data_IF_796238673248
#
_entry.id   IF_796238673248
#
_cell.length_a   1.000
_cell.length_b   1.000
_cell.length_c   1.000
_cell.angle_alpha   90.00
_cell.angle_beta   90.00
_cell.angle_gamma   90.00
#
_symmetry.space_group_name_H-M   'P 1'
#
loop_
_entity.id
_entity.type
_entity.pdbx_description
1 polymer ?
#
# COMPACT_ATOMS: atom_id res chain seq x y z
N UNK A 1 -0.64 -31.96 28.71
CA UNK A 1 -0.43 -30.47 29.40
C UNK A 1 0.29 -29.80 29.86
N UNK A 2 1.04 -28.90 28.85
CA UNK A 2 1.30 -28.30 29.32
C UNK A 2 1.64 -26.48 28.15
N UNK A 3 1.04 -26.15 28.50
CA UNK A 3 0.89 -23.94 28.09
C UNK A 3 1.30 -23.53 26.50
N UNK A 4 -0.12 -23.52 26.17
CA UNK A 4 -0.20 -22.27 25.19
C UNK A 4 -0.23 -21.26 25.38
N UNK A 5 0.92 -20.53 25.09
CA UNK A 5 1.49 -18.37 24.95
C UNK A 5 -0.22 -17.94 25.06
N UNK A 6 -0.69 -17.69 26.38
CA UNK A 6 -1.81 -16.50 26.34
C UNK A 6 -0.90 -15.35 25.78
N UNK A 7 -1.01 -14.67 25.07
CA UNK A 7 -0.54 -13.48 24.43
C UNK A 7 -1.93 -12.57 25.69
N UNK A 8 -1.24 -11.76 26.64
CA UNK A 8 -1.50 -10.47 27.71
C UNK A 8 -1.19 -9.94 27.31
N UNK A 9 -1.54 -9.11 26.21
CA UNK A 9 -1.14 -7.43 26.40
C UNK A 9 -2.99 -6.36 26.96
N UNK A 10 -2.39 -5.41 27.63
CA UNK A 10 -3.13 -4.88 27.97
C UNK A 10 -4.05 -3.75 27.72
N UNK A 11 -5.48 -4.17 27.48
CA UNK A 11 -6.60 -3.39 27.64
C UNK A 11 -7.48 -4.46 27.78
N UNK A 12 -8.34 -4.62 29.10
CA UNK A 12 -9.09 -4.90 29.88
C UNK A 12 -9.42 -6.55 29.90
N UNK A 13 -9.04 -7.57 29.89
CA UNK A 13 -9.14 -9.13 30.19
C UNK A 13 -10.24 -9.85 29.16
N UNK A 14 -10.14 -9.13 27.96
CA UNK A 14 -10.37 -9.99 26.39
C UNK A 14 -9.33 -10.91 26.12
N UNK A 15 -9.74 -12.29 26.31
CA UNK A 15 -9.16 -12.58 25.45
C UNK A 15 -9.86 -13.17 23.29
N UNK A 16 -8.60 -12.97 22.82
CA UNK A 16 -9.33 -12.89 21.41
C UNK A 16 -9.13 -13.99 20.63
N UNK A 17 -9.98 -14.43 19.98
CA UNK A 17 -9.96 -15.68 19.04
C UNK A 17 -9.26 -15.90 17.97
N UNK A 18 -9.07 -14.69 17.35
CA UNK A 18 -8.38 -14.44 16.22
C UNK A 18 -7.72 -13.22 16.51
N UNK A 19 -6.36 -12.99 15.76
CA UNK A 19 -5.43 -12.73 15.43
C UNK A 19 -5.39 -12.82 13.73
N UNK A 20 -5.07 -11.42 12.93
CA UNK A 20 -4.59 -10.90 11.87
C UNK A 20 -3.84 -9.50 11.87
N UNK A 21 -2.57 -10.35 11.24
CA UNK A 21 -1.43 -9.68 10.69
C UNK A 21 -1.68 -9.09 9.07
N UNK A 22 -1.63 -8.20 9.04
CA UNK A 22 -1.47 -7.46 7.87
C UNK A 22 -0.58 -6.27 7.54
N UNK A 23 0.48 -6.91 6.92
CA UNK A 23 1.55 -5.96 6.50
C UNK A 23 1.17 -4.78 5.83
N UNK A 24 2.40 -3.67 5.90
CA UNK A 24 2.53 -2.50 5.39
C UNK A 24 2.92 -3.20 3.90
N UNK A 25 3.26 -1.99 2.76
CA UNK A 25 4.31 -2.25 1.61
C UNK A 25 5.03 -1.10 1.07
N UNK A 26 5.70 -1.80 0.87
CA UNK A 26 7.01 -0.74 -0.64
C UNK A 26 7.09 -0.87 -1.75
N UNK A 27 7.10 0.06 -2.44
CA UNK A 27 7.14 -0.32 -4.30
C UNK A 27 8.70 0.47 -4.43
N UNK A 28 9.65 -0.23 -5.28
CA UNK A 28 10.71 -0.15 -5.48
C UNK A 28 10.74 0.29 -6.79
N UNK A 29 9.88 -0.19 -7.57
CA UNK A 29 10.10 0.40 -9.11
C UNK A 29 8.10 -0.10 -9.47
N UNK A 30 7.83 1.11 -10.29
CA UNK A 30 6.36 0.34 -11.06
C UNK A 30 5.73 2.17 -10.24
N UNK A 31 6.05 3.12 -9.80
CA UNK A 31 5.36 3.92 -9.23
C UNK A 31 4.52 4.64 -10.68
N UNK A 32 3.19 5.27 -10.15
CA UNK A 32 2.28 5.73 -10.63
C UNK A 32 2.42 5.14 -12.19
N UNK A 33 2.08 3.81 -12.03
CA UNK A 33 1.57 3.39 -13.30
C UNK A 33 0.45 1.88 -13.14
N UNK A 34 0.28 1.51 -12.25
CA UNK A 34 -1.30 0.73 -11.77
C UNK A 34 -2.28 1.35 -12.15
N UNK A 35 -2.73 2.62 -11.80
CA UNK A 35 -3.77 3.36 -12.11
C UNK A 35 -4.13 3.72 -13.53
N UNK A 36 -3.16 3.25 -14.37
CA UNK A 36 -2.84 2.99 -15.79
C UNK A 36 -2.60 1.60 -16.68
N UNK A 37 -3.43 0.75 -15.99
CA UNK A 37 -2.53 -0.50 -16.04
C UNK A 37 -1.39 -0.99 -16.34
N UNK A 38 -0.29 -0.40 -15.69
CA UNK A 38 1.34 -1.06 -16.16
C UNK A 38 1.68 -2.12 -15.45
N UNK A 39 2.85 -2.32 -15.86
CA UNK A 39 3.73 -3.18 -14.31
C UNK A 39 3.54 -2.23 -12.94
N UNK A 40 3.83 -3.07 -11.98
CA UNK A 40 4.32 -3.00 -11.14
C UNK A 40 5.07 -3.78 -10.09
N UNK A 41 5.83 -3.60 -8.97
CA UNK A 41 6.67 -4.56 -8.36
C UNK A 41 6.39 -3.98 -6.92
N UNK A 42 6.67 -4.64 -5.67
CA UNK A 42 6.51 -4.53 -4.31
C UNK A 42 6.98 -5.77 -3.39
N UNK A 43 7.17 -5.35 -2.29
CA UNK A 43 7.22 -6.23 -1.13
C UNK A 43 6.43 -5.56 -0.11
N UNK A 44 5.80 -6.83 0.72
CA UNK A 44 5.29 -6.87 2.17
C UNK A 44 6.43 -6.58 3.13
N UNK A 45 6.15 -5.86 4.25
CA UNK A 45 7.22 -5.69 4.92
C UNK A 45 6.60 -6.05 6.29
N UNK A 46 7.67 -6.25 7.13
CA UNK A 46 7.21 -6.94 8.76
C UNK A 46 7.11 -5.91 9.60
N UNK A 47 6.41 -5.11 9.14
CA UNK A 47 5.44 -3.84 10.06
C UNK A 47 4.80 -3.95 9.00
N UNK A 48 3.54 -3.77 10.24
CA UNK A 48 1.48 -3.90 10.08
C UNK A 48 1.08 -3.75 10.65
N UNK A 49 -0.41 -4.16 10.45
CA UNK A 49 -1.65 -3.63 10.95
C UNK A 49 -1.96 -5.20 11.71
N UNK A 50 -2.06 -5.21 13.05
CA UNK A 50 -2.41 -6.31 13.87
C UNK A 50 -3.98 -5.89 14.23
N UNK A 51 -5.10 -6.87 13.88
CA UNK A 51 -6.13 -6.99 14.12
C UNK A 51 -6.65 -8.08 15.33
N UNK A 52 -6.90 -7.88 16.43
CA UNK A 52 -7.25 -8.93 16.89
C UNK A 52 -8.82 -9.34 17.48
N UNK A 53 -9.78 -10.04 17.23
CA UNK A 53 -11.10 -10.13 17.39
C UNK A 53 -11.97 -11.13 17.71
N UNK A 54 -13.12 -11.51 18.01
CA UNK A 54 -13.99 -12.19 18.37
C UNK A 54 -15.20 -12.40 17.29
N UNK A 55 -15.48 -12.80 17.39
CA UNK A 55 -17.11 -13.41 16.38
C UNK A 55 -17.78 -13.76 17.22
N UNK A 56 -19.07 -12.21 16.57
CA UNK A 56 -20.62 -12.14 17.98
C UNK A 56 -21.19 -13.31 17.74
N UNK A 57 -21.57 -13.54 18.62
CA UNK A 57 -23.02 -14.77 18.67
C UNK A 57 -22.48 -16.51 18.35
N UNK A 58 -20.60 -16.66 18.75
CA UNK A 58 -19.89 -17.86 18.76
C UNK A 58 -19.96 -17.96 20.34
N UNK A 59 -21.05 -18.92 21.19
CA UNK A 59 -21.43 -19.24 22.23
C UNK A 59 -20.10 -19.66 22.63
N UNK A 60 -19.63 -18.88 23.70
CA UNK A 60 -18.34 -19.48 24.48
C UNK A 60 -18.82 -19.84 25.84
N UNK A 61 -19.01 -21.37 26.25
CA UNK A 61 -18.97 -22.07 27.77
C UNK A 61 -17.90 -21.63 28.21
N UNK A 62 -17.92 -20.20 29.28
CA UNK A 62 -16.87 -20.72 30.53
C UNK A 62 -17.78 -20.70 31.74
N UNK A 63 -17.31 -22.01 32.94
CA UNK A 63 -17.96 -22.08 33.73
C UNK A 63 -19.32 -22.33 33.87
N UNK A 64 -20.10 -22.53 32.75
CA UNK A 64 -21.51 -22.71 33.29
C UNK A 64 -22.39 -21.43 33.47
N UNK A 65 -21.58 -20.24 32.67
CA UNK A 65 -22.42 -19.06 32.93
C UNK A 65 -22.42 -18.54 31.40
N UNK A 66 -23.41 -18.12 31.21
CA UNK A 66 -23.52 -17.08 29.74
C UNK A 66 -22.97 -15.70 29.60
N UNK A 67 -21.75 -15.85 29.72
CA UNK A 67 -21.28 -14.51 29.28
C UNK A 67 -21.42 -13.98 27.61
N UNK A 68 -22.34 -12.93 27.43
CA UNK A 68 -22.26 -12.00 26.57
C UNK A 68 -23.75 -11.54 26.69
N UNK A 69 -24.18 -10.18 27.23
CA UNK A 69 -25.40 -9.99 27.27
C UNK A 69 -25.20 -8.49 26.36
N UNK A 70 -25.83 -8.27 25.50
CA UNK A 70 -25.90 -7.25 24.85
C UNK A 70 -25.16 -6.55 23.54
N UNK A 71 -24.84 -7.65 22.49
CA UNK A 71 -24.35 -7.20 20.94
C UNK A 71 -25.25 -7.95 20.48
N UNK A 72 -25.95 -7.88 19.39
CA UNK A 72 -26.52 -8.68 18.19
C UNK A 72 -25.78 -9.35 18.04
N UNK A 73 -26.41 -10.37 16.78
CA UNK A 73 -24.80 -11.33 16.40
C UNK A 73 -24.43 -10.43 14.94
N UNK A 74 -24.93 -9.34 14.53
CA UNK A 74 -24.92 -8.94 13.58
C UNK A 74 -23.83 -7.86 14.05
N UNK A 75 -23.52 -7.58 15.27
CA UNK A 75 -23.24 -6.10 15.52
C UNK A 75 -21.51 -5.67 15.23
N UNK A 76 -21.02 -5.06 14.80
CA UNK A 76 -19.41 -4.79 14.68
C UNK A 76 -19.12 -3.76 15.65
N UNK A 77 -17.87 -3.66 16.72
CA UNK A 77 -17.28 -2.88 17.91
C UNK A 77 -16.18 -2.77 17.35
N UNK A 78 -15.61 -2.10 17.37
CA UNK A 78 -14.06 -2.13 16.89
C UNK A 78 -13.39 -0.83 17.78
N UNK A 79 -12.55 -0.76 18.63
CA UNK A 79 -11.02 -0.01 18.90
C UNK A 79 -9.89 0.36 18.05
N UNK A 80 -9.49 1.19 18.37
CA UNK A 80 -8.11 1.42 18.12
C UNK A 80 -7.48 2.28 18.74
N UNK A 81 -6.08 0.95 19.04
CA UNK A 81 -4.90 1.77 20.17
C UNK A 81 -4.26 2.58 19.49
N UNK A 82 -4.53 3.26 18.03
CA UNK A 82 -3.49 4.40 17.51
C UNK A 82 -4.69 5.43 17.30
N UNK A 83 -5.66 5.98 17.19
CA UNK A 83 -6.83 6.30 16.98
C UNK A 83 -7.45 6.34 18.04
N UNK A 84 -8.44 7.64 18.90
CA UNK A 84 -9.42 7.61 19.13
C UNK A 84 -10.73 7.51 18.83
N UNK A 85 -12.04 6.75 19.83
CA UNK A 85 -12.97 6.95 19.19
C UNK A 85 -12.83 5.43 19.12
N UNK A 86 -14.43 4.71 18.89
CA UNK A 86 -15.09 3.42 19.14
C UNK A 86 -15.86 3.43 17.54
N UNK A 87 -16.15 2.44 16.79
CA UNK A 87 -16.66 2.41 15.64
C UNK A 87 -17.63 1.15 15.77
N UNK A 88 -18.78 1.82 15.28
CA UNK A 88 -19.91 0.93 15.90
C UNK A 88 -21.08 0.29 14.37
N UNK A 89 -20.93 -0.18 14.51
CA UNK A 89 -22.46 -0.52 13.30
C UNK A 89 -23.17 -1.82 12.86
N UNK A 90 -24.46 -2.15 12.28
CA UNK A 90 -24.66 -3.64 12.07
C UNK A 90 -24.05 -3.98 10.77
N UNK A 91 -23.41 -5.12 10.59
CA UNK A 91 -22.77 -5.80 9.32
C UNK A 91 -24.03 -6.14 8.66
N UNK A 92 -25.28 -6.52 8.79
CA UNK A 92 -26.39 -7.17 8.33
C UNK A 92 -27.09 -6.06 7.13
N UNK A 93 -26.66 -4.74 7.77
CA UNK A 93 -27.71 -3.60 7.39
C UNK A 93 -26.74 -3.11 5.94
N UNK A 94 -27.40 -2.90 4.60
CA UNK A 94 -27.00 -1.57 3.81
C UNK A 94 -26.17 -0.38 4.78
N UNK A 95 -25.11 -0.60 4.54
CA UNK A 95 -24.74 1.21 5.05
C UNK A 95 -24.01 1.94 3.67
N UNK A 96 -24.84 3.35 3.64
CA UNK A 96 -24.70 4.22 2.39
C UNK A 96 -23.81 5.40 2.50
N UNK A 97 -23.77 6.28 3.61
CA UNK A 97 -22.63 7.10 3.71
C UNK A 97 -21.27 7.00 4.67
N UNK A 98 -20.41 7.36 4.07
CA UNK A 98 -19.09 8.11 5.14
C UNK A 98 -19.24 8.80 6.13
N UNK A 99 -19.02 8.27 7.55
CA UNK A 99 -19.08 8.98 8.25
C UNK A 99 -17.99 10.13 8.43
N UNK A 100 -16.63 9.85 7.84
CA UNK A 100 -15.27 10.72 7.78
C UNK A 100 -14.23 10.53 8.95
N UNK A 101 -14.84 9.32 9.90
CA UNK A 101 -14.18 8.45 11.18
C UNK A 101 -12.96 7.44 10.24
N UNK A 102 -12.24 7.07 10.92
CA UNK A 102 -11.65 5.24 10.72
C UNK A 102 -12.08 4.55 10.45
N UNK A 103 -13.33 4.03 10.87
CA UNK A 103 -14.12 3.37 10.72
C UNK A 103 -14.88 3.34 9.11
N UNK A 104 -14.63 4.11 8.76
CA UNK A 104 -15.15 4.18 6.95
C UNK A 104 -14.58 2.70 6.18
N UNK A 105 -13.44 2.93 6.60
CA UNK A 105 -12.41 1.05 6.12
C UNK A 105 -12.83 -0.14 6.24
N UNK A 106 -13.52 -0.03 7.97
CA UNK A 106 -14.59 -1.19 7.82
C UNK A 106 -15.62 -0.85 7.40
N UNK A 107 -16.61 -0.09 7.17
CA UNK A 107 -18.06 0.04 6.52
C UNK A 107 -17.54 -0.01 5.08
N UNK A 108 -16.18 0.57 4.60
CA UNK A 108 -15.74 0.23 3.23
C UNK A 108 -15.49 -1.26 3.05
N UNK A 109 -15.31 -2.31 3.58
CA UNK A 109 -14.88 -3.40 3.53
C UNK A 109 -16.14 -4.69 3.55
N UNK A 110 -17.08 -4.03 4.57
CA UNK A 110 -18.31 -4.50 4.29
C UNK A 110 -18.78 -4.09 3.16
N UNK A 111 -18.84 -2.96 2.86
CA UNK A 111 -19.58 -2.50 1.67
C UNK A 111 -19.24 -3.84 0.11
N UNK A 112 -17.91 -3.45 0.53
CA UNK A 112 -17.66 -4.32 -0.98
C UNK A 112 -17.56 -6.12 -0.85
N UNK A 113 -17.98 -6.77 0.14
CA UNK A 113 -18.42 -7.95 0.93
C UNK A 113 -19.75 -7.93 0.21
N UNK A 114 -20.83 -7.08 0.64
CA UNK A 114 -22.11 -7.45 0.83
C UNK A 114 -22.65 -7.17 -0.60
N UNK A 115 -21.36 -7.18 -1.55
CA UNK A 115 -21.91 -7.15 -3.07
C UNK A 115 -21.93 -8.89 -3.69
N UNK A 116 -21.11 -9.34 -2.58
CA UNK A 116 -20.99 -11.01 -3.12
C UNK A 116 -21.52 -11.88 -1.84
N UNK A 117 -22.27 -11.62 -0.64
CA UNK A 117 -21.98 -12.25 0.27
C UNK A 117 -23.21 -11.73 0.68
N UNK A 118 -23.97 -12.21 1.90
CA UNK A 118 -24.99 -11.97 2.93
C UNK A 118 -23.80 -11.89 4.49
N UNK A 119 -23.78 -10.93 5.04
CA UNK A 119 -23.30 -10.75 6.19
C UNK A 119 -24.08 -11.22 6.95
N UNK A 120 -23.88 -11.63 8.09
CA UNK A 120 -24.93 -11.68 9.18
C UNK A 120 -24.01 -11.60 10.43
N UNK A 121 -22.92 -12.24 10.85
CA UNK A 121 -21.99 -12.22 12.18
C UNK A 121 -20.73 -10.80 11.84
N UNK A 122 -21.42 -10.05 13.18
CA UNK A 122 -20.26 -9.09 13.31
C UNK A 122 -18.81 -9.70 14.43
N UNK A 123 -18.05 -8.62 14.38
CA UNK A 123 -17.15 -9.36 15.24
C UNK A 123 -17.06 -7.69 16.37
N UNK A 124 -15.93 -8.24 17.44
CA UNK A 124 -15.46 -7.23 18.75
C UNK A 124 -14.50 -7.51 18.97
N UNK A 125 -13.35 -6.39 18.42
CA UNK A 125 -12.24 -6.52 17.91
C UNK A 125 -11.65 -5.04 18.07
N UNK A 126 -9.92 -5.05 18.49
CA UNK A 126 -9.07 -3.76 18.37
C UNK A 126 -7.87 -4.27 17.16
N UNK A 127 -7.92 -2.58 16.68
CA UNK A 127 -6.47 -2.69 16.11
C UNK A 127 -5.72 -2.12 16.30
N UNK A 128 -4.85 -1.87 15.90
CA UNK A 128 -2.91 -1.80 16.48
C UNK A 128 -2.47 -1.48 14.97
N UNK A 129 -1.51 -0.49 14.63
CA UNK A 129 -0.50 -0.23 13.58
C UNK A 129 0.90 -0.03 14.40
N UNK A 130 1.90 -0.81 13.79
CA UNK A 130 3.30 -0.73 13.99
C UNK A 130 4.23 0.50 13.79
N UNK A 131 3.32 1.18 12.98
CA UNK A 131 4.51 2.33 12.79
C UNK A 131 3.71 3.80 12.71
N UNK A 132 3.84 5.06 12.54
CA UNK A 132 3.07 6.26 11.85
C UNK A 132 2.35 5.99 10.85
N UNK A 133 1.48 6.81 10.44
CA UNK A 133 0.60 6.76 9.31
C UNK A 133 1.42 7.61 8.38
N UNK A 134 2.14 7.05 7.26
CA UNK A 134 2.45 8.11 6.32
C UNK A 134 3.05 7.29 4.61
N UNK A 135 2.43 6.68 3.76
CA UNK A 135 3.06 6.11 2.76
C UNK A 135 3.15 4.86 2.50
N UNK A 136 2.81 4.22 3.47
CA UNK A 136 2.99 2.77 3.40
C UNK A 136 1.93 1.42 3.16
N UNK A 137 0.34 2.46 2.54
CA UNK A 137 -0.76 1.60 2.24
C UNK A 137 -1.10 1.30 3.86
N UNK A 138 -1.30 2.10 4.70
CA UNK A 138 -1.86 1.86 5.99
C UNK A 138 -3.08 1.57 5.79
N UNK A 139 -4.02 2.30 4.84
CA UNK A 139 -5.50 2.36 4.40
C UNK A 139 -5.62 0.48 3.77
N UNK A 140 -4.84 0.34 2.91
CA UNK A 140 -4.97 -1.23 2.20
C UNK A 140 -4.45 -2.37 3.10
N UNK A 141 -4.01 -1.80 3.94
CA UNK A 141 -3.59 -3.22 5.31
C UNK A 141 -4.68 -3.73 6.09
N UNK A 142 -5.65 -1.96 6.68
CA UNK A 142 -6.40 -1.78 7.46
C UNK A 142 -7.61 -2.77 6.42
N UNK A 143 -7.98 -2.17 5.24
CA UNK A 143 -8.91 -2.81 4.58
C UNK A 143 -8.62 -4.39 4.02
N UNK A 144 -8.28 -4.85 4.01
CA UNK A 144 -7.75 -6.26 4.18
C UNK A 144 -7.69 -7.13 5.50
N UNK A 145 -7.53 -6.21 6.62
CA UNK A 145 -7.44 -7.00 7.19
C UNK A 145 -8.94 -6.95 7.92
N UNK A 146 -10.10 -5.88 7.49
CA UNK A 146 -11.12 -5.78 8.00
C UNK A 146 -12.05 -6.98 6.84
N UNK A 147 -11.86 -6.81 5.58
CA UNK A 147 -11.84 -8.05 4.68
C UNK A 147 -11.99 -9.69 4.76
N UNK A 148 -10.60 -9.74 5.43
CA UNK A 148 -10.44 -11.10 5.75
C UNK A 148 -11.27 -11.79 7.39
N UNK A 149 -10.91 -10.33 8.42
CA UNK A 149 -12.20 -10.95 9.64
C UNK A 149 -13.22 -10.64 9.57
N UNK A 150 -13.93 -10.07 8.36
CA UNK A 150 -15.80 -10.31 8.40
C UNK A 150 -15.65 -11.59 7.17
N UNK A 151 -14.88 -12.14 6.06
CA UNK A 151 -15.08 -13.42 5.65
C UNK A 151 -14.76 -14.59 6.59
N UNK A 152 -14.41 -14.21 7.97
CA UNK A 152 -13.82 -15.55 8.31
C UNK A 152 -15.38 -15.35 9.71
N UNK A 153 -15.62 -14.38 9.80
CA UNK A 153 -16.54 -13.86 11.08
C UNK A 153 -18.21 -14.66 10.34
N UNK A 154 -18.09 -14.88 9.31
CA UNK A 154 -19.63 -15.24 8.58
C UNK A 154 -18.52 -16.70 7.27
N UNK A 155 -18.08 -16.84 8.02
CA UNK A 155 -18.13 -18.75 7.54
C UNK A 155 -17.41 -18.56 5.82
N UNK A 156 -17.01 -17.20 5.08
CA UNK A 156 -16.94 -17.15 3.42
C UNK A 156 -15.13 -17.52 3.77
N UNK A 157 -15.01 -18.41 2.86
CA UNK A 157 -13.55 -18.53 2.13
C UNK A 157 -13.36 -17.92 0.71
N UNK A 158 -12.06 -17.11 0.94
CA UNK A 158 -11.42 -16.37 0.24
C UNK A 158 -9.60 -16.60 0.06
N UNK A 159 -9.42 -16.74 -1.56
CA UNK A 159 -8.38 -16.48 -1.63
C UNK A 159 -7.25 -15.78 -1.59
N UNK A 160 -6.37 -15.17 -1.23
CA UNK A 160 -5.70 -14.06 -1.35
C UNK A 160 -5.88 -13.43 -2.47
N UNK A 161 -5.74 -13.61 -3.74
CA UNK A 161 -6.27 -13.00 -4.44
C UNK A 161 -7.88 -12.33 -4.94
N UNK A 162 -8.87 -12.47 -3.94
CA UNK A 162 -10.37 -11.91 -4.23
C UNK A 162 -10.33 -11.27 -2.99
N UNK A 163 -9.56 -11.77 -1.81
CA UNK A 163 -8.72 -10.12 -0.33
C UNK A 163 -8.49 -8.94 -1.54
N UNK A 164 -7.74 -9.48 -2.31
CA UNK A 164 -7.11 -8.34 -2.73
C UNK A 164 -8.35 -7.20 -3.42
N UNK A 165 -8.80 -8.44 -4.51
CA UNK A 165 -9.80 -7.67 -5.37
C UNK A 165 -10.93 -6.99 -4.95
N UNK A 166 -11.09 -7.73 -3.58
CA UNK A 166 -12.26 -7.17 -2.58
C UNK A 166 -11.95 -5.73 -1.61
N UNK A 167 -10.93 -5.74 -1.30
CA UNK A 167 -9.79 -4.77 -0.54
C UNK A 167 -9.94 -3.44 -1.83
N UNK A 168 -9.59 -3.60 -2.99
CA UNK A 168 -9.30 -2.75 -3.69
C UNK A 168 -10.58 -2.08 -4.13
N UNK A 169 -11.76 -3.05 -4.42
CA UNK A 169 -12.84 -2.08 -4.56
C UNK A 169 -13.32 -1.51 -3.41
N UNK A 170 -13.55 -1.47 -2.43
CA UNK A 170 -13.33 -0.89 -1.00
C UNK A 170 -13.03 0.21 -1.28
N UNK A 171 -12.05 0.13 -1.71
CA UNK A 171 -11.15 1.80 -1.82
C UNK A 171 -11.82 2.61 -2.75
N UNK A 172 -11.73 2.27 -3.84
CA UNK A 172 -11.99 2.72 -4.76
C UNK A 172 -13.78 3.40 -4.94
N UNK A 173 -14.84 2.49 -4.71
CA UNK A 173 -15.55 2.84 -4.45
C UNK A 173 -16.31 3.12 -3.31
N UNK A 174 -16.17 2.81 -2.50
CA UNK A 174 -16.52 3.65 -0.83
C UNK A 174 -15.58 4.46 -0.52
N UNK A 175 -14.23 4.65 -0.30
CA UNK A 175 -13.37 5.28 0.12
C UNK A 175 -13.06 7.00 -0.78
N UNK A 176 -13.36 6.23 -2.25
CA UNK A 176 -13.23 7.31 -3.51
C UNK A 176 -11.85 7.70 -3.61
N UNK A 177 -11.02 6.85 -3.81
CA UNK A 177 -9.27 6.82 -4.46
C UNK A 177 -9.48 6.11 -5.72
N UNK A 178 -8.70 6.82 -6.76
CA UNK A 178 -8.95 6.08 -7.65
C UNK A 178 -7.23 5.71 -8.44
N UNK A 179 -7.34 5.19 -7.30
CA UNK A 179 -5.60 4.34 -6.78
C UNK A 179 -5.65 2.91 -7.82
N UNK A 180 -4.83 2.43 -8.53
CA UNK A 180 -4.71 1.08 -8.79
C UNK A 180 -4.39 -0.08 -7.75
N UNK A 181 -4.46 -1.15 -7.90
CA UNK A 181 -4.00 -2.54 -7.13
C UNK A 181 -2.80 -2.50 -6.50
N UNK A 182 -1.63 -1.96 -6.94
CA UNK A 182 -0.22 -2.66 -5.94
C UNK A 182 -0.58 -2.37 -4.34
N UNK A 183 -1.27 -1.49 -4.14
CA UNK A 183 -0.92 -1.78 -2.40
C UNK A 183 -1.64 -3.17 -2.11
N UNK A 184 -2.43 -3.21 -2.76
CA UNK A 184 -3.80 -4.47 -1.93
C UNK A 184 -3.01 -6.03 -2.28
N UNK A 185 -2.13 -5.72 -4.01
CA UNK A 185 -1.68 -7.01 -4.26
C UNK A 185 -0.39 -7.23 -3.32
N UNK A 186 0.32 -6.31 -2.93
CA UNK A 186 1.73 -6.37 -1.88
C UNK A 186 1.02 -6.87 -0.88
N UNK A 187 0.20 -6.38 -0.64
CA UNK A 187 0.02 -6.70 1.33
C UNK A 187 -0.79 -8.08 1.10
N UNK A 188 -1.82 -8.73 0.39
CA UNK A 188 -2.36 -9.66 0.09
C UNK A 188 -1.56 -10.65 -0.64
N UNK A 189 -0.94 -10.69 -1.52
CA UNK A 189 0.00 -11.97 -2.32
C UNK A 189 1.67 -11.95 -1.90
N UNK A 190 1.73 -11.09 -1.15
CA UNK A 190 3.16 -10.94 -0.69
C UNK A 190 3.93 -12.10 -0.09
N UNK A 191 4.81 -12.27 -0.42
CA UNK A 191 6.02 -13.29 0.28
C UNK A 191 7.04 -13.22 0.86
N UNK A 192 7.80 -13.70 1.83
CA UNK A 192 8.96 -13.34 2.55
C UNK A 192 10.22 -13.14 1.24
N UNK A 193 11.00 -12.58 1.05
CA UNK A 193 11.99 -12.68 0.32
C UNK A 193 11.68 -12.98 -1.22
N UNK A 194 10.85 -12.56 -1.62
CA UNK A 194 10.00 -12.33 -3.00
C UNK A 194 9.93 -11.20 -3.37
N UNK A 195 10.15 -10.55 -4.59
CA UNK A 195 9.71 -9.52 -5.53
C UNK A 195 8.65 -9.86 -5.84
N UNK A 196 7.62 -9.41 -5.26
CA UNK A 196 6.20 -9.18 -6.45
C UNK A 196 6.31 -8.55 -7.53
N UNK A 197 5.58 -9.26 -8.48
CA UNK A 197 5.59 -8.20 -9.69
C UNK A 197 3.70 -8.88 -10.15
N UNK A 198 3.21 -7.40 -10.47
CA UNK A 198 1.80 -7.36 -11.09
C UNK A 198 2.00 -6.82 -12.23
N UNK A 199 0.93 -7.49 -13.21
CA UNK A 199 0.88 -6.88 -14.50
C UNK A 199 -0.95 -6.03 -14.19
N UNK A 200 -1.08 -5.04 -13.94
CA UNK A 200 -2.51 -4.61 -13.23
C UNK A 200 -3.63 -4.59 -14.63
N UNK A 201 -3.27 -4.85 -15.93
CA UNK A 201 -4.27 -5.09 -17.13
C UNK A 201 -4.71 -6.65 -16.95
N UNK A 202 -3.62 -7.70 -17.14
CA UNK A 202 -4.29 -9.09 -16.90
C UNK A 202 -4.23 -9.71 -15.82
N UNK A 203 -4.21 -8.58 -14.49
CA UNK A 203 -4.03 -9.20 -13.04
C UNK A 203 -3.24 -10.86 -12.82
N UNK A 204 -2.49 -10.85 -14.21
CA UNK A 204 -1.42 -11.83 -13.65
C UNK A 204 0.16 -11.37 -12.76
N UNK A 205 0.25 -12.24 -12.11
CA UNK A 205 1.60 -11.78 -11.16
C UNK A 205 2.55 -12.95 -10.80
N UNK A 206 3.27 -12.58 -10.67
CA UNK A 206 4.83 -13.18 -9.79
C UNK A 206 5.34 -12.89 -8.58
N UNK A 207 5.74 -13.88 -8.29
CA UNK A 207 6.89 -14.24 -6.70
C UNK A 207 7.84 -14.54 -7.01
N UNK A 208 8.86 -13.31 -7.42
CA UNK A 208 10.20 -13.70 -7.92
C UNK A 208 11.33 -13.44 -6.96
N UNK A 209 11.65 -15.24 -6.50
CA UNK A 209 12.66 -14.98 -5.33
C UNK A 209 13.58 -14.06 -5.06
N UNK A 210 14.52 -13.88 -4.01
CA UNK A 210 15.64 -13.52 -4.17
C UNK A 210 16.98 -13.96 -4.44
N UNK A 211 17.13 -13.58 -5.49
CA UNK A 211 18.43 -14.33 -5.88
C UNK A 211 19.61 -14.71 -4.93
N UNK A 212 20.16 -16.33 -5.18
CA UNK A 212 21.23 -16.98 -3.87
C UNK A 212 21.97 -16.11 -3.62
N UNK A 213 23.16 -15.35 -4.73
CA UNK A 213 24.18 -14.60 -4.93
C UNK A 213 23.70 -12.91 -4.50
N UNK A 214 22.63 -12.80 -4.07
CA UNK A 214 22.41 -10.88 -3.71
C UNK A 214 22.64 -11.05 -2.25
N UNK A 215 23.16 -9.84 -2.21
CA UNK A 215 23.57 -9.40 -0.88
C UNK A 215 22.60 -9.61 0.12
N UNK A 216 22.80 -9.68 1.26
CA UNK A 216 21.85 -9.34 2.27
C UNK A 216 21.12 -7.86 2.12
N UNK A 217 19.92 -7.26 2.06
CA UNK A 217 19.70 -6.05 2.30
C UNK A 217 18.92 -5.90 3.32
N UNK A 218 18.07 -4.54 3.68
CA UNK A 218 17.13 -4.46 4.21
C UNK A 218 15.93 -3.34 3.75
N UNK A 219 14.82 -3.03 3.99
CA UNK A 219 14.42 -1.99 3.90
C UNK A 219 14.07 -0.76 4.53
N UNK A 220 14.81 0.23 4.39
CA UNK A 220 14.70 1.92 4.70
C UNK A 220 14.11 2.50 4.76
N UNK A 221 13.13 2.88 5.86
CA UNK A 221 11.96 3.57 5.39
C UNK A 221 11.93 5.32 5.95
N UNK A 222 12.34 6.49 5.56
CA UNK A 222 12.50 7.65 6.30
C UNK A 222 11.25 8.56 6.29
N UNK A 223 10.87 8.56 7.09
CA UNK A 223 9.48 9.57 7.21
C UNK A 223 9.75 11.27 7.22
N UNK A 224 9.42 11.95 6.22
CA UNK A 224 9.71 13.48 6.72
C UNK A 224 8.70 14.26 7.40
N UNK A 225 7.99 13.85 8.24
CA UNK A 225 7.31 13.71 9.52
C UNK A 225 5.79 15.02 8.78
N UNK A 226 5.81 15.17 7.72
CA UNK A 226 4.99 15.46 6.86
C UNK A 226 3.45 14.66 6.72
N UNK A 227 2.29 15.21 8.04
CA UNK A 227 1.35 14.89 7.60
C UNK A 227 0.24 14.73 7.17
N UNK A 228 -0.03 16.04 6.67
CA UNK A 228 -1.37 16.53 5.27
C UNK A 228 -1.31 15.59 4.77
N UNK A 229 -2.95 15.57 4.22
CA UNK A 229 -4.35 14.86 3.89
C UNK A 229 -4.08 14.34 2.40
N UNK A 230 -4.55 13.51 1.97
CA UNK A 230 -4.06 12.84 0.18
C UNK A 230 -5.22 13.28 -0.50
N UNK A 231 -6.53 13.63 0.49
CA UNK A 231 -7.87 14.45 -0.08
C UNK A 231 -7.86 15.46 -0.33
N UNK A 232 -7.26 16.04 -1.23
CA UNK A 232 -7.33 17.69 -1.76
C UNK A 232 -5.29 17.86 -1.86
N UNK A 233 -4.98 16.39 -2.74
CA UNK A 233 -3.41 16.66 -3.30
C UNK A 233 -3.91 16.38 -4.99
N UNK A 234 -2.75 16.60 -5.67
CA UNK A 234 -3.15 16.69 -7.24
C UNK A 234 -2.63 15.21 -7.83
N UNK A 235 -3.01 13.90 -6.87
CA UNK A 235 -2.69 12.74 -6.93
C UNK A 235 -4.15 12.15 -8.65
N UNK A 236 -5.29 12.97 -8.26
CA UNK A 236 -6.58 12.57 -9.34
C UNK A 236 -6.08 13.69 -10.33
N UNK A 237 -5.90 14.61 -10.11
CA UNK A 237 -5.34 15.05 -11.17
C UNK A 237 -4.23 14.25 -12.10
N UNK A 238 -3.00 14.46 -11.95
CA UNK A 238 -2.02 13.57 -12.29
C UNK A 238 -2.72 12.31 -13.14
N UNK A 239 -3.78 11.61 -12.80
CA UNK A 239 -4.80 10.18 -12.83
C UNK A 239 -5.13 10.77 -14.37
N UNK A 240 -6.35 11.69 -14.14
CA UNK A 240 -6.60 12.23 -15.32
C UNK A 240 -5.56 12.87 -16.25
N UNK A 241 -4.49 13.58 -16.45
CA UNK A 241 -3.30 13.89 -17.00
C UNK A 241 -2.89 12.92 -17.64
N UNK A 242 -2.60 11.23 -17.19
CA UNK A 242 -2.42 10.32 -17.64
C UNK A 242 -3.37 9.68 -18.79
N UNK A 243 -4.75 9.81 -18.64
CA UNK A 243 -5.69 9.27 -19.58
C UNK A 243 -5.82 10.43 -20.88
N UNK A 244 -5.80 11.54 -20.69
CA UNK A 244 -5.84 12.85 -21.26
C UNK A 244 -4.69 12.35 -22.11
N UNK A 245 -3.33 12.15 -21.78
CA UNK A 245 -2.51 12.01 -22.73
C UNK A 245 -2.39 10.44 -23.78
N UNK A 246 -3.29 9.76 -23.24
CA UNK A 246 -3.46 8.30 -23.96
C UNK A 246 -5.02 8.72 -24.71
N UNK A 247 -5.36 9.55 -24.75
CA UNK A 247 -6.65 10.25 -25.29
C UNK A 247 -5.48 10.24 -26.65
N UNK A 248 -5.16 11.78 -26.37
CA UNK A 248 -4.39 12.58 -27.44
C UNK A 248 -3.14 11.66 -28.63
N UNK A 249 -3.12 10.49 -27.87
CA UNK A 249 -2.33 9.33 -28.46
C UNK A 249 -3.13 8.53 -29.94
N UNK A 250 -4.24 8.28 -29.17
CA UNK A 250 -5.65 8.03 -30.23
C UNK A 250 -6.01 8.62 -31.48
N UNK A 251 -6.30 10.37 -30.84
CA UNK A 251 -6.51 11.32 -31.51
C UNK A 251 -5.26 11.34 -32.39
N UNK A 252 -4.16 11.11 -32.27
CA UNK A 252 -3.03 11.43 -33.56
C UNK A 252 -2.83 9.86 -34.70
N UNK A 253 -3.22 9.03 -33.78
CA UNK A 253 -3.41 7.60 -34.67
C UNK A 253 -4.42 7.86 -35.65
N UNK A 254 -5.92 8.48 -35.65
CA UNK A 254 -7.01 8.29 -35.89
C UNK A 254 -7.95 7.26 -35.45
N UNK A 255 -7.28 6.90 -34.26
CA UNK A 255 -7.82 5.32 -33.76
C UNK A 255 -9.27 5.71 -32.53
N UNK A 256 -10.16 5.43 -33.15
CA UNK A 256 -11.57 5.42 -32.08
C UNK A 256 -11.36 5.86 -30.97
N UNK A 257 -11.98 6.76 -30.70
CA UNK A 257 -11.72 7.59 -29.38
C UNK A 257 -12.57 6.95 -28.16
N UNK A 258 -11.91 6.09 -27.02
CA UNK A 258 -13.12 5.52 -25.61
C UNK A 258 -13.25 6.88 -25.08
N UNK A 259 -14.79 6.72 -24.29
CA UNK A 259 -14.95 7.75 -23.16
C UNK A 259 -13.44 7.93 -22.34
N UNK A 260 -12.81 8.89 -21.92
CA UNK A 260 -11.79 9.47 -21.32
C UNK A 260 -11.56 8.97 -20.36
N UNK A 261 -12.52 8.55 -19.10
CA UNK A 261 -12.54 8.10 -17.83
C UNK A 261 -12.16 6.13 -18.06
N UNK A 262 -12.29 5.77 -19.43
CA UNK A 262 -12.05 4.23 -19.79
C UNK A 262 -10.82 4.44 -21.14
N UNK A 263 -9.87 5.18 -20.81
CA UNK A 263 -8.44 5.41 -21.72
C UNK A 263 -7.61 5.27 -20.66
N UNK A 264 -7.21 4.61 -21.15
CA UNK A 264 -5.20 4.67 -20.20
C UNK A 264 -3.80 4.54 -21.22
N UNK A 265 -3.04 4.75 -20.58
CA UNK A 265 -1.39 4.51 -21.00
C UNK A 265 -1.51 3.39 -21.79
N UNK A 266 -1.67 2.32 -21.42
CA UNK A 266 -1.47 0.90 -21.37
C UNK A 266 -2.31 0.84 -23.41
N UNK A 267 -3.19 1.24 -23.18
CA UNK A 267 -3.98 1.37 -24.14
C UNK A 267 -3.50 1.62 -25.93
N UNK A 268 -1.86 2.28 -26.01
CA UNK A 268 -1.37 2.68 -26.49
C UNK A 268 0.15 2.85 -26.44
N UNK A 269 0.58 2.64 -27.82
CA UNK A 269 2.23 1.66 -27.59
C UNK A 269 2.97 2.75 -27.40
N UNK A 270 4.05 2.44 -27.28
CA UNK A 270 5.24 3.43 -26.63
C UNK A 270 6.17 4.26 -28.04
N UNK A 271 5.56 3.44 -28.62
CA UNK A 271 6.27 4.06 -30.64
C UNK A 271 5.37 4.94 -30.93
N UNK A 272 3.89 4.62 -30.90
CA UNK A 272 3.10 6.11 -30.96
C UNK A 272 2.94 7.28 -30.29
N UNK A 273 3.42 6.79 -29.23
CA UNK A 273 3.54 8.04 -28.01
C UNK A 273 4.74 8.65 -28.90
N UNK A 274 5.63 7.97 -28.96
CA UNK A 274 7.32 8.68 -29.64
C UNK A 274 7.05 9.88 -30.37
N UNK A 275 6.38 8.63 -31.72
CA UNK A 275 6.12 9.78 -32.96
C UNK A 275 5.43 11.12 -32.93
N UNK A 276 4.17 11.31 -31.73
CA UNK A 276 3.60 12.97 -31.48
C UNK A 276 4.15 13.18 -30.06
N UNK A 277 5.08 12.47 -29.95
CA UNK A 277 5.79 13.12 -28.16
C UNK A 277 5.99 14.98 -28.18
N UNK A 278 6.66 15.22 -29.28
CA UNK A 278 6.70 16.78 -29.62
C UNK A 278 5.54 17.51 -29.94
N UNK A 279 4.65 17.02 -30.55
CA UNK A 279 3.28 17.79 -30.90
C UNK A 279 2.52 17.73 -29.95
N UNK A 280 2.32 17.23 -28.91
CA UNK A 280 1.84 16.88 -27.62
C UNK A 280 1.81 17.88 -26.46
N UNK A 281 0.92 18.42 -25.57
CA UNK A 281 1.16 19.94 -24.95
C UNK A 281 2.34 18.93 -23.71
N UNK A 282 3.40 19.53 -23.58
CA UNK A 282 4.79 18.99 -22.51
C UNK A 282 3.92 18.19 -21.07
N UNK A 283 2.85 18.91 -20.75
CA UNK A 283 2.59 18.36 -19.14
C UNK A 283 1.99 17.13 -19.65
N UNK A 284 1.41 16.50 -20.44
CA UNK A 284 0.68 15.31 -20.76
C UNK A 284 1.85 14.44 -21.53
N UNK A 285 2.80 15.06 -22.05
CA UNK A 285 3.96 14.35 -22.96
C UNK A 285 4.42 13.85 -21.88
N UNK A 286 5.17 14.43 -21.00
CA UNK A 286 5.85 14.50 -19.71
C UNK A 286 5.16 12.81 -18.40
N UNK A 287 3.42 12.75 -18.34
CA UNK A 287 3.23 11.75 -17.80
C UNK A 287 3.58 10.62 -18.91
N UNK A 288 2.83 10.59 -20.10
CA UNK A 288 2.91 9.28 -20.89
C UNK A 288 4.93 8.98 -20.86
N UNK A 289 5.86 10.25 -20.63
CA UNK A 289 7.23 9.84 -20.71
C UNK A 289 7.20 8.81 -19.09
N UNK A 290 6.76 9.28 -18.05
CA UNK A 290 6.75 8.78 -16.88
C UNK A 290 6.85 7.36 -17.08
N UNK A 291 5.20 7.01 -17.79
CA UNK A 291 4.78 5.66 -17.61
C UNK A 291 5.54 4.45 -18.35
N UNK A 292 5.89 5.15 -19.94
CA UNK A 292 6.70 4.26 -20.55
C UNK A 292 8.03 4.14 -19.88
N UNK A 293 9.11 5.36 -19.48
CA UNK A 293 9.72 4.64 -19.02
C UNK A 293 9.98 3.83 -17.62
N UNK A 294 8.97 4.16 -17.10
CA UNK A 294 8.49 3.54 -15.64
C UNK A 294 8.40 1.98 -16.25
N UNK A 295 7.43 1.67 -16.84
CA UNK A 295 7.25 0.26 -17.34
C UNK A 295 8.11 -0.29 -17.82
N UNK A 296 9.54 0.29 -18.82
CA UNK A 296 10.80 -0.55 -18.86
C UNK A 296 11.70 -0.75 -17.86
N UNK A 297 11.83 0.54 -16.85
CA UNK A 297 12.66 0.42 -15.79
C UNK A 297 12.14 -0.88 -14.86
N UNK A 298 10.72 -1.66 -14.30
CA UNK A 298 10.29 -2.80 -13.97
C UNK A 298 10.58 -3.68 -14.26
N UNK A 299 10.62 -3.87 -16.22
CA UNK A 299 11.47 -5.12 -16.49
C UNK A 299 12.91 -5.32 -16.29
N UNK A 300 13.40 -4.64 -16.44
CA UNK A 300 14.61 -4.27 -16.26
C UNK A 300 15.10 -4.36 -14.48
N UNK A 301 13.72 -4.32 -13.87
CA UNK A 301 14.09 -3.85 -12.08
C UNK A 301 13.95 -5.63 -12.13
N UNK A 302 13.03 -6.48 -12.79
CA UNK A 302 12.83 -8.03 -12.66
C UNK A 302 14.04 -8.66 -13.22
N UNK A 303 14.71 -8.46 -14.08
CA UNK A 303 15.81 -9.16 -14.63
C UNK A 303 17.09 -8.64 -13.65
N UNK A 304 17.11 -7.56 -13.02
CA UNK A 304 18.35 -7.10 -12.26
C UNK A 304 18.52 -8.02 -10.74
N UNK A 305 16.47 -7.79 -10.44
CA UNK A 305 16.71 -8.69 -9.09
C UNK A 305 16.94 -10.52 -9.07
N UNK A 306 16.45 -11.19 -10.54
CA UNK A 306 16.71 -12.27 -10.70
C UNK A 306 18.18 -12.75 -10.88
N UNK A 307 18.52 -12.05 -11.22
CA UNK A 307 20.27 -11.89 -11.45
C UNK A 307 21.12 -12.12 -10.22
N UNK A 308 20.52 -10.94 -9.13
CA UNK A 308 21.11 -10.36 -7.94
C UNK A 308 22.10 -9.49 -8.36
N UNK A 309 21.82 -8.30 -8.88
CA UNK A 309 22.40 -7.48 -9.13
C UNK A 309 21.55 -6.13 -8.41
N UNK A 310 21.87 -6.46 -7.23
CA UNK A 310 21.25 -4.95 -6.10
C UNK A 310 21.95 -3.81 -6.26
N UNK A 311 22.79 -3.44 -7.00
CA UNK A 311 23.15 -2.28 -7.36
C UNK A 311 22.41 -1.69 -8.43
N UNK A 312 21.95 -2.91 -10.01
CA UNK A 312 21.33 -2.61 -10.81
C UNK A 312 19.75 -2.07 -10.52
N UNK A 313 19.43 -2.98 -9.49
CA UNK A 313 17.77 -2.64 -9.39
C UNK A 313 17.71 -1.72 -8.43
N UNK A 314 18.99 -0.73 -7.43
CA UNK A 314 19.20 0.35 -6.72
C UNK A 314 18.95 1.27 -7.17
N UNK A 315 19.92 1.52 -8.97
CA UNK A 315 20.28 2.31 -9.75
C UNK A 315 18.41 2.51 -10.56
N UNK A 316 17.95 1.79 -10.70
CA UNK A 316 16.67 1.85 -11.59
C UNK A 316 15.70 2.44 -10.82
N UNK A 317 15.59 2.09 -8.82
CA UNK A 317 15.05 2.68 -8.10
C UNK A 317 15.09 4.14 -8.16
N UNK A 318 16.33 4.72 -8.07
CA UNK A 318 16.63 5.66 -8.26
C UNK A 318 16.45 6.49 -9.58
N UNK A 319 16.18 6.00 -10.54
CA UNK A 319 16.15 6.63 -11.77
C UNK A 319 14.43 6.97 -12.03
N UNK A 320 13.43 5.78 -11.28
CA UNK A 320 12.29 6.29 -10.80
C UNK A 320 12.28 7.42 -10.11
N UNK A 321 12.53 7.33 -9.17
CA UNK A 321 12.42 8.58 -8.33
C UNK A 321 12.55 9.61 -9.07
N UNK A 322 13.71 9.88 -10.22
CA UNK A 322 13.97 10.83 -10.82
C UNK A 322 12.72 11.13 -11.73
N UNK A 323 12.15 10.06 -12.82
CA UNK A 323 10.85 10.04 -13.26
C UNK A 323 9.63 10.73 -13.04
N UNK A 324 9.98 10.35 -11.30
CA UNK A 324 8.59 10.48 -10.53
C UNK A 324 8.68 12.22 -10.29
N UNK A 325 9.73 12.85 -9.90
CA UNK A 325 10.13 14.15 -9.72
C UNK A 325 10.12 15.07 -11.27
N UNK A 326 10.76 14.56 -11.98
CA UNK A 326 10.65 15.64 -13.34
C UNK A 326 10.05 15.04 -14.83
N UNK A 327 9.01 13.91 -14.87
CA UNK A 327 8.12 13.69 -15.86
C UNK A 327 6.70 13.34 -15.31
N UNK A 328 6.77 13.05 -13.87
CA UNK A 328 5.24 13.04 -13.33
C UNK A 328 4.65 13.96 -12.34
N UNK A 329 5.94 14.89 -11.88
CA UNK A 329 5.78 15.89 -10.98
C UNK A 329 5.39 15.83 -9.46
N UNK A 330 5.62 15.23 -8.85
CA UNK A 330 5.01 14.72 -7.76
C UNK A 330 6.41 14.45 -6.53
N UNK A 331 6.09 14.59 -5.75
CA UNK A 331 7.33 14.94 -4.19
C UNK A 331 7.05 16.16 -3.95
N UNK A 332 6.94 16.26 -2.44
CA UNK A 332 7.18 17.48 -1.53
C UNK A 332 8.87 17.61 -1.41
N UNK A 333 8.87 19.11 -1.18
CA UNK A 333 10.46 19.54 -0.87
C UNK A 333 11.07 18.83 0.19
N UNK A 334 10.17 18.22 0.99
CA UNK A 334 10.82 18.06 2.34
C UNK A 334 11.52 15.94 1.74
N UNK A 335 10.19 15.46 0.74
CA UNK A 335 10.50 14.13 0.59
C UNK A 335 12.17 14.18 -0.36
N UNK A 336 11.85 15.11 -1.36
CA UNK A 336 13.35 15.65 -2.17
C UNK A 336 14.57 15.62 -1.58
N UNK A 337 14.45 16.47 -0.04
CA UNK A 337 15.50 16.65 0.16
C UNK A 337 15.94 15.17 1.20
N UNK A 338 15.36 14.09 1.89
CA UNK A 338 15.45 13.01 2.04
C UNK A 338 16.13 12.14 0.66
N UNK A 339 15.48 12.44 -0.59
CA UNK A 339 16.07 11.66 -1.64
C UNK A 339 17.17 12.03 -2.00
N UNK A 340 17.44 12.93 -1.80
CA UNK A 340 19.17 13.89 -2.22
C UNK A 340 20.20 13.57 -1.39
N UNK A 341 19.21 13.02 0.00
CA UNK A 341 20.53 12.97 1.46
C UNK A 341 21.14 11.26 0.76
N UNK A 342 20.14 10.51 0.45
CA UNK A 342 19.85 9.03 0.16
C UNK A 342 20.78 8.94 -1.16
N UNK A 343 20.84 9.86 -2.00
CA UNK A 343 21.95 9.37 -2.99
C UNK A 343 23.37 9.68 -2.73
N UNK A 344 23.58 10.54 -1.84
CA UNK A 344 24.88 10.94 -1.49
C UNK A 344 25.46 9.82 -0.02
N UNK A 345 24.38 9.12 0.46
CA UNK A 345 24.45 8.19 1.88
C UNK A 345 25.48 7.08 1.60
N UNK A 346 26.52 6.36 2.02
CA UNK A 346 26.85 5.12 1.79
C UNK A 346 26.00 4.32 2.38
N UNK A 347 25.87 3.17 1.49
CA UNK A 347 24.98 1.46 1.59
C UNK A 347 23.73 1.97 1.79
N UNK A 348 23.45 2.83 0.47
CA UNK A 348 22.26 3.17 0.39
C UNK A 348 21.97 2.91 -1.70
N UNK A 349 21.75 1.53 -1.39
CA UNK A 349 21.50 1.07 -3.37
C UNK A 349 20.81 1.94 -4.29
N UNK A 350 19.69 2.29 -3.21
CA UNK A 350 18.67 3.68 -3.82
C UNK A 350 17.52 3.34 -3.25
N UNK A 351 16.29 4.53 -3.97
CA UNK A 351 15.20 4.37 -3.29
C UNK A 351 14.28 5.67 -4.34
N UNK A 352 13.13 5.89 -3.44
CA UNK A 352 12.41 6.91 -4.37
C UNK A 352 11.18 7.04 -3.44
N UNK A 353 10.24 7.41 -3.50
CA UNK A 353 9.51 8.22 -2.71
C UNK A 353 8.76 7.00 -2.61
N UNK A 354 7.63 7.16 -1.44
CA UNK A 354 6.85 5.52 -0.88
C UNK A 354 5.17 6.35 -1.17
N UNK A 355 4.49 5.70 -1.75
CA UNK A 355 3.04 5.92 -2.07
C UNK A 355 2.91 7.10 -3.23
N UNK A 356 2.08 7.86 -2.82
CA UNK A 356 1.69 8.95 -4.05
C UNK A 356 2.72 9.95 -4.24
N UNK A 357 3.53 10.08 -3.18
CA UNK A 357 4.60 11.47 -3.23
C UNK A 357 4.24 12.42 -2.67
N UNK A 358 3.35 12.46 -2.28
CA UNK A 358 2.54 14.06 -1.82
C UNK A 358 2.12 14.02 -0.07
N UNK A 359 2.66 12.63 0.59
CA UNK A 359 2.90 12.75 1.95
C UNK A 359 3.88 11.58 1.85
N UNK A 360 4.62 11.42 3.31
CA UNK A 360 5.11 10.20 4.17
C UNK A 360 6.47 9.96 4.08
N UNK A 361 7.32 9.09 3.59
CA UNK A 361 8.31 8.26 3.69
C UNK A 361 9.35 8.15 1.97
N UNK A 362 10.56 8.37 2.12
CA UNK A 362 11.38 7.51 1.17
C UNK A 362 11.60 6.56 1.74
N UNK A 363 11.80 5.97 0.55
CA UNK A 363 12.18 4.13 1.01
C UNK A 363 13.39 4.03 0.31
N UNK A 364 14.17 2.86 0.40
CA UNK A 364 15.43 2.43 0.40
C UNK A 364 15.88 1.05 0.50
N UNK A 365 16.76 0.29 -0.66
CA UNK A 365 17.42 -0.97 -0.21
C UNK A 365 18.89 -0.07 -0.08
N UNK A 366 18.89 -1.14 1.61
CA UNK A 366 20.15 -0.40 2.42
C UNK A 366 20.92 -1.55 2.71
N UNK A 367 22.41 -1.42 2.87
CA UNK A 367 22.76 -2.51 3.47
C UNK A 367 22.79 -2.81 5.19
N UNK A 368 22.43 -3.46 5.11
CA UNK A 368 22.17 -3.87 6.82
C UNK A 368 23.59 -3.44 8.17
N UNK A 369 24.67 -3.36 7.13
CA UNK A 369 25.86 -3.46 7.82
C UNK A 369 25.90 -2.06 8.51
N UNK A 370 25.48 -0.97 7.42
CA UNK A 370 25.20 0.59 7.65
C UNK A 370 24.17 1.56 8.02
N UNK A 371 23.44 0.74 9.08
CA UNK A 371 21.85 1.30 9.17
C UNK A 371 22.15 2.29 9.98
N UNK A 372 22.88 1.98 11.14
CA UNK A 372 23.03 3.66 11.92
C UNK A 372 23.87 4.27 11.69
N UNK A 373 24.66 4.32 10.10
CA UNK A 373 25.31 5.60 9.84
C UNK A 373 24.59 6.10 8.94
N UNK A 374 23.76 5.23 8.28
CA UNK A 374 22.95 5.92 7.18
C UNK A 374 21.58 6.65 7.81
N UNK A 375 20.80 6.62 9.45
CA UNK A 375 19.95 6.87 10.06
C UNK A 375 20.27 8.34 10.53
N UNK A 376 22.28 8.30 10.88
CA UNK A 376 22.89 9.22 11.49
C UNK A 376 22.55 10.39 10.26
N UNK A 377 23.36 9.74 9.31
CA UNK A 377 23.62 10.99 7.99
C UNK A 377 22.31 11.60 7.38
N UNK A 378 21.34 11.03 6.97
CA UNK A 378 19.88 11.47 6.54
C UNK A 378 19.23 12.36 7.52
N UNK A 379 19.10 11.99 9.21
CA UNK A 379 18.81 12.40 9.99
C UNK A 379 19.27 14.17 9.50
N UNK A 380 20.82 13.98 9.88
CA UNK A 380 21.65 15.25 10.01
C UNK A 380 21.35 16.36 8.57
N UNK A 381 21.78 15.63 7.29
CA UNK A 381 21.60 16.44 6.08
C UNK A 381 20.08 16.63 6.68
N UNK A 382 18.91 15.93 6.69
CA UNK A 382 17.80 16.49 6.59
C UNK A 382 17.11 17.31 7.22
N UNK A 383 17.24 17.72 8.70
CA UNK A 383 17.40 18.24 9.59
C UNK A 383 17.79 19.70 9.86
N UNK A 384 18.92 19.63 8.90
CA UNK A 384 19.50 20.96 8.74
C UNK A 384 18.90 21.98 7.12
N UNK A 385 18.48 21.64 6.84
CA UNK A 385 17.32 21.95 5.75
C UNK A 385 15.67 21.91 6.90
N UNK A 386 15.46 21.41 7.36
CA UNK A 386 13.97 21.29 7.89
C UNK A 386 14.12 20.92 9.37
N UNK A 387 14.46 21.95 10.41
CA UNK A 387 14.61 21.99 11.66
C UNK A 387 13.26 21.37 12.53
N UNK A 388 12.30 22.23 11.72
CA UNK A 388 10.92 21.98 12.67
C UNK A 388 10.59 20.35 12.37
N UNK A 389 11.07 19.75 11.66
CA UNK A 389 10.53 18.10 12.14
C UNK A 389 11.44 17.09 12.70
N UNK A 390 12.44 17.58 13.64
CA UNK A 390 13.19 17.21 14.56
C UNK A 390 12.64 16.23 15.36
N UNK A 391 10.91 16.36 15.65
CA UNK A 391 10.29 15.32 16.54
C UNK A 391 9.41 14.30 15.92
N UNK A 392 8.98 14.26 14.83
CA UNK A 392 8.08 14.03 13.61
C UNK A 392 8.99 13.18 12.89
N UNK A 393 10.57 13.10 12.43
CA UNK A 393 10.79 12.96 10.82
C UNK A 393 11.31 11.51 12.42
N UNK A 394 11.03 10.19 11.38
CA UNK A 394 11.42 9.19 11.65
C UNK A 394 12.33 7.80 10.79
N UNK A 395 13.13 7.36 10.92
CA UNK A 395 13.96 6.13 10.44
C UNK A 395 13.23 4.78 10.99
N UNK A 396 12.91 4.03 9.69
CA UNK A 396 12.67 2.42 10.26
C UNK A 396 13.42 1.38 9.11
N UNK A 397 14.04 0.49 9.73
CA UNK A 397 14.86 -0.78 8.80
C UNK A 397 13.53 -1.81 8.66
N UNK A 398 13.35 -2.20 7.48
CA UNK A 398 11.98 -3.13 7.95
C UNK A 398 12.78 -4.36 6.58
N UNK A 399 12.30 -5.86 6.82
CA UNK A 399 12.28 -6.72 6.29
C UNK A 399 10.99 -7.30 5.23
N UNK A 400 11.71 -8.00 4.17
CA UNK A 400 10.04 -8.67 3.62
C UNK A 400 9.99 -9.44 4.48
N UNK A 401 8.53 -9.28 4.52
CA UNK A 401 7.32 -10.01 4.84
C UNK A 401 6.90 -11.50 3.80
N UNK A 402 5.36 -12.25 4.53
CA UNK A 402 4.92 -12.37 4.06
C UNK A 402 3.68 -11.75 3.97
N UNK A 403 2.26 -12.39 2.73
CA UNK A 403 1.18 -11.25 3.18
C UNK A 403 0.46 -11.48 3.99
N UNK A 404 -0.69 -10.98 4.00
CA UNK A 404 -1.90 -10.72 5.27
C UNK A 404 -2.40 -12.43 6.00
N UNK A 405 -2.35 -12.57 7.04
CA UNK A 405 -2.76 -13.74 7.47
C UNK A 405 -3.25 -13.93 8.58
N UNK A 406 -3.90 -14.90 8.99
CA UNK A 406 -4.12 -15.44 10.80
C UNK A 406 -2.42 -15.92 11.65
N UNK A 407 -2.43 -15.09 12.44
CA UNK A 407 -1.09 -15.44 13.24
C UNK A 407 -1.45 -16.54 14.20
#
# INVERSE_FOLDING_TARGET
MVFRSNYTIFAGNMEYQYHIFSPYRVCPLGAHVDHQHGLVTGFAIDKGVDLWFNVNGSSQIENGKWKIENYLESHVHLESQTFDGVVEFDIATPALVKQGDWGDYARGAKFALQKRFKLQKGITGTIKGSIPVGGLSSSAAVLIAYVMAFAKANGIQLEAFEVMKIASEAEREYIGLNNGMLDQACIALGKKDHLLMLDCESNEYRLIPKAANMPDFELGIFFSGLTRSLMGSDYNLRVAECKTAAWLVQAYENIPLKEQNKTFLRDVSENMFKIHRDKMPPRFARRAEHFFSEHKRVREGITAWETGNLEWFGSLSKASCESSIHNYECGSPELIAIYNAMLTTDGIYGGRFSGAGFKGACIALVDPAKKEQIEKEITEKYLEQFPQYKNSFKVYFCKSDDGARFV
#
